data_IF_778333229196
#
_entry.id   IF_778333229196
#
_cell.length_a   1.000
_cell.length_b   1.000
_cell.length_c   1.000
_cell.angle_alpha   90.00
_cell.angle_beta   90.00
_cell.angle_gamma   90.00
#
_symmetry.space_group_name_H-M   'P 1'
#
loop_
_entity.id
_entity.type
_entity.pdbx_description
1 polymer ?
#
# COMPACT_ATOMS: atom_id res chain seq x y z
N UNK A 1 5.65 58.02 -28.50
CA UNK A 1 5.07 56.82 -27.43
C UNK A 1 5.75 55.67 -27.29
N UNK A 2 5.82 55.35 -26.17
CA UNK A 2 6.49 54.04 -26.21
C UNK A 2 5.72 52.85 -25.90
N UNK A 3 5.13 51.90 -26.53
CA UNK A 3 4.60 50.76 -26.10
C UNK A 3 5.55 49.95 -25.52
N UNK A 4 5.24 49.20 -24.15
CA UNK A 4 5.79 48.24 -23.81
C UNK A 4 5.06 46.99 -24.95
N UNK A 5 6.29 46.21 -24.76
CA UNK A 5 5.70 45.03 -25.61
C UNK A 5 5.82 44.20 -23.99
N UNK A 6 4.79 44.04 -23.92
CA UNK A 6 4.33 42.93 -22.79
C UNK A 6 4.27 41.16 -23.28
N UNK A 7 5.91 40.95 -22.80
CA UNK A 7 6.38 39.83 -23.02
C UNK A 7 5.10 38.32 -22.32
N UNK A 8 4.16 37.70 -22.98
CA UNK A 8 3.32 36.81 -22.04
C UNK A 8 4.35 35.96 -21.75
N UNK A 9 4.73 36.03 -20.74
CA UNK A 9 5.80 35.02 -19.88
C UNK A 9 4.35 33.91 -19.84
N UNK A 10 4.65 32.70 -20.92
CA UNK A 10 3.92 31.14 -20.56
C UNK A 10 4.74 30.56 -19.64
N UNK A 11 4.50 30.16 -18.61
CA UNK A 11 4.46 29.34 -17.60
C UNK A 11 4.11 28.04 -17.74
N UNK A 12 4.82 26.91 -17.85
CA UNK A 12 4.83 25.54 -17.85
C UNK A 12 4.63 25.45 -16.43
N UNK A 13 2.67 24.93 -16.31
CA UNK A 13 2.35 24.55 -15.02
C UNK A 13 2.66 22.76 -14.99
N UNK A 14 4.27 22.57 -14.47
CA UNK A 14 4.79 21.72 -14.39
C UNK A 14 3.78 20.60 -13.44
N UNK A 15 2.75 19.61 -13.79
CA UNK A 15 2.31 18.75 -12.89
C UNK A 15 3.55 17.84 -12.84
N UNK A 16 3.90 17.82 -11.64
CA UNK A 16 4.79 16.83 -10.75
C UNK A 16 4.10 15.31 -10.79
N UNK A 17 3.97 14.80 -11.37
CA UNK A 17 3.33 13.21 -11.16
C UNK A 17 3.98 12.54 -10.47
N UNK A 18 4.50 12.83 -9.59
CA UNK A 18 5.83 11.98 -8.74
C UNK A 18 5.61 10.93 -7.47
N UNK A 19 4.05 10.12 -8.58
CA UNK A 19 3.67 8.78 -7.42
C UNK A 19 4.36 7.33 -8.46
N UNK A 20 4.57 6.49 -7.17
CA UNK A 20 4.79 5.19 -7.79
C UNK A 20 3.55 4.55 -8.70
N UNK A 21 4.17 4.11 -9.59
CA UNK A 21 3.12 3.83 -10.98
C UNK A 21 3.41 2.24 -10.83
N UNK A 22 1.79 1.45 -10.58
CA UNK A 22 1.82 0.19 -10.50
C UNK A 22 2.17 -0.51 -11.73
N UNK A 23 3.37 -1.49 -11.97
CA UNK A 23 4.11 -1.85 -12.91
C UNK A 23 3.46 -3.45 -13.27
N UNK A 24 3.16 -3.52 -14.60
CA UNK A 24 2.89 -4.97 -14.99
C UNK A 24 3.18 -6.35 -14.00
N UNK A 25 2.20 -6.80 -13.73
CA UNK A 25 2.23 -8.19 -12.54
C UNK A 25 2.02 -7.70 -11.21
N UNK A 26 2.41 -6.30 -11.10
CA UNK A 26 1.96 -5.84 -9.39
C UNK A 26 0.75 -5.47 -9.01
N UNK A 27 -0.06 -5.56 -9.79
CA UNK A 27 -1.34 -5.11 -9.63
C UNK A 27 -2.22 -6.35 -9.26
N UNK A 28 -1.58 -8.13 -9.72
CA UNK A 28 -1.86 -9.16 -9.01
C UNK A 28 -1.66 -9.38 -7.52
N UNK A 29 -0.39 -9.10 -7.38
CA UNK A 29 0.24 -9.58 -5.72
C UNK A 29 -0.90 -8.65 -4.79
N UNK A 30 -1.11 -9.95 -4.27
CA UNK A 30 -1.55 -9.58 -2.90
C UNK A 30 -1.14 -8.85 -1.92
N UNK A 31 -1.32 -8.13 -1.13
CA UNK A 31 -0.94 -7.73 0.02
C UNK A 31 -1.49 -8.77 1.65
N UNK A 32 -0.73 -8.74 2.02
CA UNK A 32 -1.30 -10.11 3.59
C UNK A 32 -0.87 -8.93 4.38
N UNK A 33 -1.76 -9.11 5.68
CA UNK A 33 -1.65 -7.86 6.99
C UNK A 33 -0.38 -8.61 7.77
N UNK A 34 0.65 -7.51 8.39
CA UNK A 34 1.61 -7.60 9.17
C UNK A 34 1.39 -8.72 9.87
N UNK A 35 2.18 -9.72 10.25
CA UNK A 35 1.70 -10.74 11.25
C UNK A 35 0.85 -11.84 10.96
N UNK A 36 0.07 -11.95 9.76
CA UNK A 36 -0.63 -12.86 9.24
C UNK A 36 0.09 -13.82 8.93
N UNK A 37 -0.54 -15.25 9.01
CA UNK A 37 0.12 -16.75 9.27
C UNK A 37 -0.07 -17.01 8.08
N UNK A 38 1.01 -16.90 7.23
CA UNK A 38 1.83 -17.39 5.79
C UNK A 38 2.40 -19.00 5.91
N UNK A 39 1.98 -19.63 6.84
CA UNK A 39 2.36 -21.03 7.06
C UNK A 39 1.82 -21.98 5.41
N UNK A 40 1.08 -21.86 4.62
CA UNK A 40 0.45 -22.14 3.54
C UNK A 40 1.24 -21.83 2.44
N UNK A 41 1.77 -20.90 2.37
CA UNK A 41 2.45 -20.10 1.27
C UNK A 41 4.41 -20.53 1.31
N UNK A 42 4.68 -20.51 0.14
CA UNK A 42 6.32 -20.43 0.05
C UNK A 42 6.58 -19.27 -0.12
N UNK A 43 7.74 -19.14 1.09
CA UNK A 43 8.59 -18.26 1.30
C UNK A 43 9.35 -18.04 -0.11
N UNK A 44 9.39 -17.16 -0.75
CA UNK A 44 10.37 -16.87 -2.16
C UNK A 44 11.39 -16.09 -2.05
N UNK A 45 11.27 -14.95 -0.81
CA UNK A 45 12.34 -14.10 -0.52
C UNK A 45 12.37 -12.85 0.14
N UNK A 46 12.56 -11.62 0.38
CA UNK A 46 12.23 -10.33 0.31
C UNK A 46 12.68 -9.41 -0.03
N UNK A 47 12.04 -8.16 -0.07
CA UNK A 47 11.50 -7.25 -0.57
C UNK A 47 12.49 -5.93 -0.06
N UNK A 48 12.97 -5.21 -0.30
CA UNK A 48 13.25 -3.85 0.12
C UNK A 48 13.22 -2.54 -0.82
N UNK A 49 12.42 -2.01 -0.45
CA UNK A 49 11.99 -0.52 -0.68
C UNK A 49 12.16 0.43 -0.29
N UNK A 50 11.96 1.51 -0.67
CA UNK A 50 12.41 3.14 -0.49
C UNK A 50 11.57 3.89 -1.22
N UNK A 51 10.84 5.18 -0.10
CA UNK A 51 10.34 6.41 -1.22
C UNK A 51 11.44 7.30 -0.34
N UNK A 52 11.53 8.80 -0.95
CA UNK A 52 11.30 10.13 -0.24
C UNK A 52 10.76 10.17 0.73
N UNK A 53 10.93 10.22 2.37
CA UNK A 53 9.16 10.56 3.15
C UNK A 53 9.36 11.87 3.84
N UNK A 54 10.67 12.63 3.14
CA UNK A 54 10.92 14.28 3.58
C UNK A 54 11.03 15.35 2.33
N UNK A 55 11.37 16.62 2.25
CA UNK A 55 11.26 17.28 1.50
C UNK A 55 12.07 18.56 2.43
N UNK A 56 13.37 18.19 2.67
CA UNK A 56 13.97 19.56 3.38
C UNK A 56 13.40 19.28 5.07
N UNK A 57 12.92 20.09 5.77
CA UNK A 57 12.43 20.12 7.10
C UNK A 57 11.46 19.81 6.79
N UNK A 58 10.32 19.36 5.65
CA UNK A 58 8.75 19.14 5.36
C UNK A 58 8.90 17.59 5.56
N UNK A 59 8.17 17.04 6.31
CA UNK A 59 7.81 15.15 6.66
C UNK A 59 6.26 15.62 5.48
N UNK A 60 6.59 14.10 4.57
CA UNK A 60 5.62 13.73 3.60
C UNK A 60 4.36 13.07 4.40
N UNK A 61 3.55 13.05 3.76
CA UNK A 61 2.18 12.73 4.58
C UNK A 61 2.57 10.91 4.40
N UNK A 62 2.50 10.12 6.07
CA UNK A 62 3.05 8.90 6.21
C UNK A 62 1.89 8.24 5.16
N UNK A 63 0.36 8.23 5.16
CA UNK A 63 -0.05 7.04 4.44
C UNK A 63 0.44 6.68 3.21
N UNK A 64 0.83 8.34 2.07
CA UNK A 64 1.04 8.34 1.12
C UNK A 64 2.26 7.70 0.97
N UNK A 65 3.58 7.60 2.00
CA UNK A 65 4.69 7.01 1.88
C UNK A 65 4.37 5.60 2.06
N UNK A 66 3.26 4.82 2.83
CA UNK A 66 2.87 3.44 3.17
C UNK A 66 2.38 3.27 1.95
N UNK A 67 1.56 3.76 0.93
CA UNK A 67 1.01 3.48 0.00
C UNK A 67 1.78 3.57 -1.51
N UNK A 68 2.70 4.34 -1.22
CA UNK A 68 4.06 3.77 -2.12
C UNK A 68 4.83 3.11 -2.11
N UNK A 69 5.11 2.71 -0.74
CA UNK A 69 6.18 1.61 -0.69
C UNK A 69 5.15 -0.16 -0.82
N UNK A 70 4.63 0.05 -0.56
CA UNK A 70 3.44 -1.34 -0.68
C UNK A 70 3.49 -1.39 -2.32
N UNK A 71 2.88 -0.10 -2.57
CA UNK A 71 3.24 -0.08 -4.47
C UNK A 71 4.63 -1.12 -5.15
N UNK A 72 5.59 0.23 -4.71
CA UNK A 72 6.82 -0.76 -4.90
C UNK A 72 7.58 -2.13 -4.47
N UNK A 73 6.60 -2.35 -3.60
CA UNK A 73 7.10 -4.09 -3.40
C UNK A 73 6.10 -4.91 -4.00
N UNK A 74 4.96 -4.25 -4.68
CA UNK A 74 4.24 -5.11 -5.21
C UNK A 74 4.52 -5.29 -6.82
N UNK A 75 5.64 -4.23 -7.13
CA UNK A 75 6.80 -3.87 -8.38
C UNK A 75 7.27 -4.87 -8.76
N UNK A 76 8.05 -5.41 -7.67
CA UNK A 76 9.59 -6.14 -7.33
C UNK A 76 8.81 -7.58 -7.47
N UNK A 77 7.72 -7.84 -6.36
CA UNK A 77 7.18 -9.26 -5.79
C UNK A 77 7.30 -10.37 -7.30
N UNK A 78 6.98 -10.17 -8.42
CA UNK A 78 7.03 -11.29 -9.32
C UNK A 78 8.53 -11.27 -10.02
N UNK A 79 9.67 -10.54 -9.70
CA UNK A 79 10.89 -10.71 -9.88
C UNK A 79 11.75 -12.09 -8.92
N UNK A 80 10.65 -12.03 -7.55
CA UNK A 80 10.88 -13.13 -7.14
C UNK A 80 9.81 -14.54 -7.06
N UNK A 81 9.17 -14.49 -8.11
CA UNK A 81 8.09 -15.48 -8.45
C UNK A 81 6.98 -15.26 -7.04
N UNK A 82 6.74 -14.70 -7.02
CA UNK A 82 6.08 -13.99 -5.49
C UNK A 82 4.80 -13.39 -6.17
N UNK A 83 3.66 -13.86 -5.54
CA UNK A 83 2.06 -13.26 -5.77
C UNK A 83 1.57 -12.73 -4.57
N UNK A 84 1.92 -12.50 -3.43
CA UNK A 84 2.13 -11.72 -2.16
C UNK A 84 3.12 -11.81 -1.43
N UNK A 85 2.59 -10.32 -0.95
CA UNK A 85 3.97 -9.43 -0.18
C UNK A 85 3.31 -9.34 1.27
N UNK A 86 4.28 -9.44 1.94
CA UNK A 86 3.47 -9.12 3.66
C UNK A 86 4.54 -7.99 4.70
N UNK A 87 4.11 -7.17 5.08
CA UNK A 87 5.22 -6.11 5.48
C UNK A 87 6.16 -6.52 6.84
N UNK A 88 7.30 -6.57 6.94
CA UNK A 88 7.59 -7.18 8.25
C UNK A 88 7.85 -6.44 9.34
N UNK A 89 7.15 -5.02 9.26
CA UNK A 89 7.18 -3.45 9.92
C UNK A 89 6.18 -2.27 9.21
N UNK A 90 6.41 -1.59 9.96
CA UNK A 90 5.86 -0.22 9.66
C UNK A 90 7.13 0.35 8.96
N UNK A 91 6.88 1.61 7.87
CA UNK A 91 7.84 1.98 7.62
C UNK A 91 8.69 2.70 8.37
N UNK A 92 9.94 2.52 8.01
CA UNK A 92 10.60 3.93 8.88
C UNK A 92 11.71 4.80 8.00
N UNK A 93 12.03 6.15 8.13
CA UNK A 93 12.77 6.62 7.14
C UNK A 93 12.37 6.45 5.96
N UNK A 94 10.96 6.17 5.50
CA UNK A 94 10.86 5.82 4.08
C UNK A 94 11.27 4.90 3.41
N UNK A 95 11.77 3.89 4.57
CA UNK A 95 12.03 2.77 3.89
C UNK A 95 10.94 1.88 4.61
N UNK A 96 10.86 0.12 3.59
CA UNK A 96 9.87 -0.97 4.72
C UNK A 96 11.04 -2.16 3.64
N UNK A 97 11.06 -3.21 4.72
CA UNK A 97 11.16 -4.56 4.39
C UNK A 97 9.52 -5.33 4.24
N UNK A 98 9.55 -6.35 3.18
CA UNK A 98 7.89 -6.83 2.68
C UNK A 98 8.97 -8.66 2.78
N UNK A 99 8.15 -9.27 3.21
CA UNK A 99 8.27 -10.83 2.79
C UNK A 99 7.75 -11.17 1.80
N UNK A 100 7.99 -11.92 0.41
CA UNK A 100 7.61 -12.25 -0.65
C UNK A 100 7.33 -13.41 -0.56
N UNK A 101 6.00 -14.22 -0.99
CA UNK A 101 5.59 -15.60 -1.06
C UNK A 101 4.59 -15.93 -2.23
N UNK A 102 4.91 -17.24 -2.47
CA UNK A 102 4.08 -17.74 -3.63
C UNK A 102 3.01 -18.60 -2.75
N UNK A 103 1.46 -18.24 -2.94
CA UNK A 103 0.43 -18.69 -2.18
C UNK A 103 -0.78 -19.46 -3.49
N UNK A 104 -0.46 -19.19 -4.81
CA UNK A 104 -1.22 -19.27 -5.33
C UNK A 104 -2.46 -19.28 -5.58
N UNK A 105 -3.74 -20.27 -5.31
CA UNK A 105 -4.97 -20.22 -4.84
C UNK A 105 -5.12 -20.67 -3.41
N UNK A 106 -4.11 -20.44 -3.07
CA UNK A 106 -4.18 -20.15 -1.44
C UNK A 106 -4.87 -19.25 -0.50
N UNK A 107 -5.41 -19.34 0.30
CA UNK A 107 -5.88 -17.89 1.07
C UNK A 107 -5.23 -18.34 2.54
N UNK A 108 -4.11 -17.75 2.70
CA UNK A 108 -2.94 -17.47 4.13
C UNK A 108 -4.24 -16.71 5.14
N UNK A 109 -4.51 -17.51 6.42
CA UNK A 109 -5.18 -16.43 7.34
C UNK A 109 -7.04 -16.69 7.47
N UNK A 110 -7.12 -17.61 6.67
CA UNK A 110 -8.70 -17.76 7.19
C UNK A 110 -8.73 -18.96 7.99
N UNK A 111 -8.62 -18.01 9.41
CA UNK A 111 -9.04 -18.63 10.51
C UNK A 111 -10.00 -19.44 10.50
N UNK A 112 -10.28 -20.66 10.84
CA UNK A 112 -11.57 -21.70 10.65
C UNK A 112 -12.24 -20.51 11.82
N UNK A 113 -13.31 -20.60 11.16
CA UNK A 113 -14.29 -19.48 11.06
C UNK A 113 -15.00 -19.36 12.91
N UNK A 114 -14.72 -18.44 13.72
CA UNK A 114 -15.34 -18.45 14.74
C UNK A 114 -16.62 -18.46 14.09
N UNK A 115 -17.69 -19.25 14.58
CA UNK A 115 -19.34 -19.70 14.75
C UNK A 115 -19.82 -17.96 14.39
N UNK A 116 -20.37 -17.47 13.84
CA UNK A 116 -21.18 -16.44 14.02
C UNK A 116 -22.09 -16.64 15.03
N UNK A 117 -21.41 -15.82 16.24
CA UNK A 117 -22.77 -15.69 17.56
C UNK A 117 -23.75 -15.05 17.00
N UNK A 118 -24.89 -16.05 16.92
CA UNK A 118 -26.05 -15.83 16.04
C UNK A 118 -26.55 -14.43 16.80
N UNK A 119 -27.43 -13.19 15.90
CA UNK A 119 -27.92 -12.07 16.29
C UNK A 119 -29.26 -12.19 17.25
N UNK A 120 -28.59 -11.87 18.35
CA UNK A 120 -29.62 -11.66 19.35
C UNK A 120 -30.86 -10.61 18.91
N UNK A 121 -31.79 -10.82 18.45
CA UNK A 121 -32.82 -9.62 18.41
C UNK A 121 -32.76 -8.43 19.10
N UNK A 122 -32.49 -7.64 19.07
CA UNK A 122 -32.32 -6.33 19.72
C UNK A 122 -34.09 -6.11 20.46
N UNK A 123 -34.24 -6.39 21.59
CA UNK A 123 -35.39 -5.73 21.82
C UNK A 123 -35.60 -4.35 22.05
N UNK A 124 -36.64 -3.94 21.16
CA UNK A 124 -36.88 -2.39 20.95
C UNK A 124 -37.78 -2.23 22.27
N UNK A 125 -37.08 -1.57 23.57
CA UNK A 125 -38.09 -1.05 24.45
C UNK A 125 -38.81 0.29 23.99
N UNK A 126 -40.01 0.27 24.04
CA UNK A 126 -40.98 1.46 23.79
C UNK A 126 -40.22 3.08 24.38
N UNK A 127 -40.62 3.48 23.97
CA UNK A 127 -40.29 5.13 24.52
C UNK A 127 -41.55 5.79 24.66
N UNK A 128 -42.07 6.25 26.18
CA UNK A 128 -42.88 6.19 26.63
C UNK A 128 -43.11 8.12 26.52
N UNK A 129 -43.79 8.63 25.85
CA UNK A 129 -44.44 10.05 25.64
C UNK A 129 -44.31 10.09 26.71
#
# INVERSE_FOLDING_TARGET
MRTLATALLLIPLVTACTWVKMAPGGSEVRVARAGQDMSVCEKRGEVSVSVKNRLGPYERNDIKVRDELETLARNEAPGLQADTVQPKGEPVDGEQRFLAFRCGSARPGTAAGTPSAGSEPGTVNPIED
#
